data_IF_645521652131
#
_entry.id   IF_645521652131
#
_cell.length_a   1.000
_cell.length_b   1.000
_cell.length_c   1.000
_cell.angle_alpha   90.00
_cell.angle_beta   90.00
_cell.angle_gamma   90.00
#
_symmetry.space_group_name_H-M   'P 1'
#
loop_
_entity.id
_entity.type
_entity.pdbx_description
1 polymer ?
#
# COMPACT_ATOMS: atom_id res chain seq x y z
N UNK A 1 -6.42 -21.26 -16.18
CA UNK A 1 -5.11 -21.22 -17.03
C UNK A 1 -4.30 -21.79 -16.30
N UNK A 2 -3.66 -22.73 -16.68
CA UNK A 2 -2.07 -22.89 -16.34
C UNK A 2 -1.43 -22.03 -16.03
N UNK A 3 -0.38 -21.66 -14.96
CA UNK A 3 0.99 -20.58 -14.80
C UNK A 3 2.27 -21.21 -16.14
N UNK A 4 2.62 -19.82 -17.43
CA UNK A 4 3.40 -20.59 -18.20
C UNK A 4 4.66 -19.40 -18.02
N UNK A 5 5.78 -20.36 -18.07
CA UNK A 5 7.10 -20.04 -18.02
C UNK A 5 7.84 -19.84 -19.31
N UNK A 6 8.49 -18.39 -19.59
CA UNK A 6 9.85 -18.19 -20.78
C UNK A 6 10.98 -19.17 -20.12
N UNK A 7 11.43 -19.52 -20.78
CA UNK A 7 12.78 -19.93 -20.47
C UNK A 7 14.01 -19.84 -21.22
N UNK A 8 15.51 -19.52 -20.82
CA UNK A 8 16.33 -19.10 -21.47
C UNK A 8 17.11 -20.30 -21.86
N UNK A 9 18.07 -20.47 -22.58
CA UNK A 9 18.62 -21.59 -23.69
C UNK A 9 19.11 -22.98 -23.13
N UNK A 10 19.47 -22.16 -20.92
CA UNK A 10 19.51 -22.99 -20.37
C UNK A 10 18.29 -23.73 -19.60
N UNK A 11 17.30 -23.26 -19.97
CA UNK A 11 16.29 -24.12 -18.95
C UNK A 11 15.89 -23.08 -18.04
N UNK A 12 16.78 -22.16 -17.57
CA UNK A 12 16.32 -21.41 -16.89
C UNK A 12 14.92 -20.11 -16.86
N UNK A 13 14.19 -20.22 -16.42
CA UNK A 13 12.75 -19.15 -16.17
C UNK A 13 12.74 -18.09 -15.87
N UNK A 14 12.87 -16.69 -16.97
CA UNK A 14 12.86 -15.42 -16.68
C UNK A 14 11.71 -14.51 -17.20
N UNK A 15 11.11 -15.16 -17.18
CA UNK A 15 9.72 -14.10 -17.36
C UNK A 15 8.54 -15.56 -17.23
N UNK A 16 7.56 -14.79 -16.90
CA UNK A 16 6.10 -15.36 -16.50
C UNK A 16 4.93 -15.05 -17.23
N UNK A 17 3.99 -15.94 -18.09
CA UNK A 17 2.56 -15.33 -18.75
C UNK A 17 1.11 -15.40 -17.43
N UNK A 18 0.71 -14.38 -17.28
CA UNK A 18 0.45 -14.26 -15.97
C UNK A 18 -1.26 -13.72 -16.76
N UNK A 19 -2.37 -13.88 -16.41
CA UNK A 19 -4.09 -13.48 -16.31
C UNK A 19 -3.50 -12.34 -16.33
N UNK A 20 -4.07 -10.41 -16.90
CA UNK A 20 -3.92 -9.37 -16.51
C UNK A 20 -4.30 -9.09 -14.85
N UNK A 21 -5.68 -9.88 -14.81
CA UNK A 21 -6.30 -9.50 -13.22
C UNK A 21 -5.44 -10.10 -12.33
N UNK A 22 -4.34 -11.28 -12.40
CA UNK A 22 -3.98 -11.38 -11.18
C UNK A 22 -2.50 -10.53 -11.33
N UNK A 23 -1.78 -10.31 -12.33
CA UNK A 23 -0.78 -8.98 -12.34
C UNK A 23 -1.25 -7.87 -11.56
N UNK A 24 -2.36 -7.05 -12.03
CA UNK A 24 -2.78 -5.63 -11.28
C UNK A 24 -3.27 -6.58 -9.73
N UNK A 25 -3.48 -7.50 -9.44
CA UNK A 25 -3.43 -7.96 -8.01
C UNK A 25 -2.27 -7.80 -7.32
N UNK A 26 -1.52 -8.10 -8.32
CA UNK A 26 0.01 -8.08 -7.67
C UNK A 26 0.75 -6.79 -7.71
N UNK A 27 0.23 -5.92 -8.21
CA UNK A 27 0.72 -4.41 -8.10
C UNK A 27 -0.03 -4.28 -7.41
N UNK A 28 -1.05 -3.57 -7.15
CA UNK A 28 -2.25 -2.98 -5.68
C UNK A 28 -1.51 -4.05 -4.53
N UNK A 29 -1.31 -5.00 -4.09
CA UNK A 29 -0.25 -5.43 -3.12
C UNK A 29 0.80 -5.31 -2.55
N UNK A 30 1.75 -4.65 -3.97
CA UNK A 30 2.91 -3.96 -4.09
C UNK A 30 2.68 -2.86 -3.40
N UNK A 31 1.55 -2.01 -3.90
CA UNK A 31 1.33 -0.55 -3.13
C UNK A 31 1.26 -0.78 -1.64
N UNK A 32 0.14 -1.43 -1.36
CA UNK A 32 -0.40 -1.69 -0.11
C UNK A 32 0.98 -2.27 0.71
N UNK A 33 2.05 -2.86 0.70
CA UNK A 33 3.06 -2.95 1.45
C UNK A 33 3.69 -1.63 1.44
N UNK A 34 3.81 -0.70 0.16
CA UNK A 34 4.73 0.64 0.16
C UNK A 34 4.72 1.58 1.28
N UNK A 35 2.74 1.28 1.11
CA UNK A 35 2.15 2.46 2.08
C UNK A 35 2.39 2.07 3.66
N UNK A 36 2.45 0.99 3.80
CA UNK A 36 2.65 0.47 5.53
C UNK A 36 4.00 0.30 5.83
N UNK A 37 5.13 0.63 4.73
CA UNK A 37 6.82 0.87 4.90
C UNK A 37 6.42 2.57 5.25
N UNK A 38 6.13 2.74 4.67
CA UNK A 38 6.01 4.17 4.46
C UNK A 38 5.14 4.77 5.84
N UNK A 39 4.21 4.39 6.32
CA UNK A 39 3.97 4.38 7.82
C UNK A 39 4.85 3.95 8.36
N UNK A 40 5.21 2.97 8.99
CA UNK A 40 6.02 2.16 9.65
C UNK A 40 7.06 3.31 9.86
N UNK A 41 8.30 3.63 8.73
CA UNK A 41 9.21 4.80 8.83
C UNK A 41 8.51 5.95 9.62
N UNK A 42 7.28 6.47 9.04
CA UNK A 42 6.69 7.72 9.32
C UNK A 42 6.81 7.79 11.06
N UNK A 43 6.19 7.06 11.27
CA UNK A 43 5.56 6.50 12.97
C UNK A 43 7.06 5.84 13.90
N UNK A 44 8.21 5.52 13.39
CA UNK A 44 9.21 4.30 13.97
C UNK A 44 9.76 5.75 14.75
N UNK A 45 9.87 7.34 15.14
CA UNK A 45 10.01 8.13 15.58
C UNK A 45 9.45 9.12 15.82
N UNK A 46 8.52 9.14 15.78
CA UNK A 46 6.97 9.88 15.92
C UNK A 46 6.16 10.65 17.26
N UNK A 47 7.31 11.75 17.12
CA UNK A 47 6.62 12.10 18.63
C UNK A 47 6.36 13.77 18.71
N UNK A 48 5.30 13.67 17.65
CA UNK A 48 4.01 14.15 17.49
C UNK A 48 3.12 14.55 18.44
N UNK A 49 2.16 15.48 18.73
CA UNK A 49 1.49 15.86 19.61
C UNK A 49 0.20 14.82 19.07
N UNK A 50 -0.69 13.89 19.55
CA UNK A 50 -1.65 13.36 19.63
C UNK A 50 -2.84 13.37 20.20
N UNK A 51 -3.80 13.56 19.36
CA UNK A 51 -5.37 13.87 19.90
C UNK A 51 -5.96 12.72 19.83
N UNK A 52 -7.18 12.33 20.59
CA UNK A 52 -8.16 11.23 20.61
C UNK A 52 -9.07 11.45 19.20
N UNK A 53 -9.57 10.27 18.38
CA UNK A 53 -10.33 10.67 17.77
C UNK A 53 -11.58 11.61 18.21
N UNK A 54 -12.18 11.59 19.22
CA UNK A 54 -13.79 12.59 19.71
C UNK A 54 -12.80 13.60 19.65
N UNK A 55 -11.64 14.20 20.22
CA UNK A 55 -11.06 15.65 20.29
C UNK A 55 -10.73 16.10 18.55
N UNK A 56 -10.45 14.98 18.15
CA UNK A 56 -10.39 16.03 16.42
C UNK A 56 -11.59 16.34 16.02
N UNK A 57 -12.59 14.72 15.84
CA UNK A 57 -14.16 15.51 15.40
C UNK A 57 -14.44 16.55 16.28
N UNK A 58 -14.26 17.03 17.53
CA UNK A 58 -15.18 18.41 18.17
C UNK A 58 -14.07 19.76 17.58
N UNK A 59 -13.26 19.28 17.15
CA UNK A 59 -12.29 20.69 16.77
C UNK A 59 -12.76 21.03 15.32
N UNK A 60 -12.84 19.53 14.56
CA UNK A 60 -13.31 20.21 13.10
C UNK A 60 -14.43 20.82 13.19
N UNK A 61 -15.70 19.83 13.64
CA UNK A 61 -17.23 20.48 13.77
C UNK A 61 -17.16 22.32 14.36
N UNK A 62 -16.38 22.22 15.44
CA UNK A 62 -16.45 24.33 15.73
C UNK A 62 -15.65 24.50 14.57
N UNK A 63 -14.38 24.10 13.83
CA UNK A 63 -14.28 24.87 12.45
C UNK A 63 -14.92 25.28 11.16
N UNK A 64 -16.18 24.02 11.29
CA UNK A 64 -17.01 24.01 9.97
C UNK A 64 -17.88 25.30 10.50
N UNK A 65 -18.38 25.39 11.74
CA UNK A 65 -19.26 26.42 12.25
C UNK A 65 -18.79 28.13 12.15
N UNK A 66 -17.54 28.33 11.99
CA UNK A 66 -16.71 29.37 11.95
C UNK A 66 -16.18 29.60 10.50
N UNK A 67 -16.38 29.59 9.65
CA UNK A 67 -16.71 29.44 8.35
C UNK A 67 -18.31 29.56 7.33
#
# INVERSE_FOLDING_TARGET
MKTQFLTDKKGKKTAVLLPIKQYKKLLEKLEDLEDLKLYDEAKRNDGGFKISFEDYVKTREVRKLNV
#
